data_IF_715942871284
#
_entry.id   IF_715942871284
#
_cell.length_a   1.000
_cell.length_b   1.000
_cell.length_c   1.000
_cell.angle_alpha   90.00
_cell.angle_beta   90.00
_cell.angle_gamma   90.00
#
_symmetry.space_group_name_H-M   'P 1'
#
loop_
_entity.id
_entity.type
_entity.pdbx_description
1 polymer ?
#
# COMPACT_ATOMS: atom_id res chain seq x y z
N UNK A 1 -4.32 8.00 -7.56
CA UNK A 1 -4.10 7.32 -6.26
C UNK A 1 -3.70 5.95 -6.34
N UNK A 2 -2.77 5.11 -6.47
CA UNK A 2 -2.41 4.29 -7.14
C UNK A 2 -1.64 3.07 -5.35
N UNK A 3 -2.16 1.95 -5.75
CA UNK A 3 -0.82 1.27 -5.43
C UNK A 3 0.36 0.37 -5.98
N UNK A 4 1.88 0.79 -6.32
CA UNK A 4 2.90 0.05 -6.67
C UNK A 4 2.52 -1.13 -6.77
N UNK A 5 2.91 -1.77 -7.68
CA UNK A 5 2.70 -3.53 -7.62
C UNK A 5 3.68 -3.44 -6.40
N UNK A 6 4.10 -4.47 -5.64
CA UNK A 6 4.36 -5.27 -4.58
C UNK A 6 6.36 -5.49 -4.74
N UNK A 7 6.29 -6.28 -6.14
CA UNK A 7 7.72 -6.56 -6.32
C UNK A 7 8.95 -5.62 -6.67
N UNK A 8 7.93 -3.85 -6.61
CA UNK A 8 8.58 -2.63 -6.95
C UNK A 8 8.79 -2.17 -5.67
N UNK A 9 8.62 -2.64 -4.47
CA UNK A 9 8.37 -1.70 -3.12
C UNK A 9 9.57 -1.81 -2.98
N UNK A 10 10.73 -2.84 -3.00
CA UNK A 10 12.34 -2.97 -2.78
C UNK A 10 13.13 -2.04 -3.52
N UNK A 11 12.48 -1.77 -4.64
CA UNK A 11 13.13 -0.52 -5.42
C UNK A 11 12.33 0.46 -5.62
N UNK A 12 11.63 0.81 -5.07
CA UNK A 12 10.93 2.44 -5.62
C UNK A 12 12.30 3.27 -4.99
N UNK A 13 12.13 4.37 -5.23
CA UNK A 13 12.70 5.54 -4.98
C UNK A 13 12.33 6.43 -4.07
N UNK A 14 12.97 6.92 -3.09
CA UNK A 14 12.39 7.49 -1.88
C UNK A 14 11.43 8.17 -1.65
N UNK A 15 11.17 8.82 -2.66
CA UNK A 15 9.91 10.13 -2.60
C UNK A 15 8.76 9.13 -3.02
N UNK A 16 8.51 7.63 -4.00
CA UNK A 16 7.68 6.94 -4.34
C UNK A 16 7.54 6.03 -3.08
N UNK A 17 8.32 5.45 -2.52
CA UNK A 17 8.50 4.55 -1.47
C UNK A 17 7.20 5.45 0.23
N UNK A 18 8.06 6.68 0.51
CA UNK A 18 7.27 7.57 1.50
C UNK A 18 6.02 7.82 0.91
N UNK A 19 5.78 8.41 -0.41
CA UNK A 19 4.24 8.94 -1.01
C UNK A 19 3.49 7.03 -1.11
N UNK A 20 4.20 6.00 -1.28
CA UNK A 20 3.14 4.88 -1.35
C UNK A 20 2.52 4.61 0.43
N UNK A 21 3.47 5.14 1.52
CA UNK A 21 2.85 5.05 2.44
C UNK A 21 2.00 5.70 3.30
N UNK A 22 2.00 7.30 2.61
CA UNK A 22 0.67 8.13 3.04
C UNK A 22 -0.18 7.67 2.47
N UNK A 23 -0.08 6.99 0.98
CA UNK A 23 -1.89 6.04 0.40
C UNK A 23 -1.62 5.04 1.39
N UNK A 24 -1.17 4.54 1.31
CA UNK A 24 -1.53 3.42 2.43
C UNK A 24 -2.38 3.62 3.96
N UNK A 25 -2.18 5.17 4.53
CA UNK A 25 -2.53 5.43 5.59
C UNK A 25 -3.75 6.40 5.13
N UNK A 26 -3.91 6.93 3.77
CA UNK A 26 -5.07 7.34 3.50
C UNK A 26 -6.25 6.80 3.16
N UNK A 27 -5.93 5.51 2.49
CA UNK A 27 -6.73 4.40 2.16
C UNK A 27 -6.90 3.79 3.23
N UNK A 28 -6.13 3.31 4.51
CA UNK A 28 -6.46 2.34 5.33
C UNK A 28 -7.92 3.28 6.39
N UNK A 29 -6.97 4.89 6.35
CA UNK A 29 -8.03 5.55 7.10
C UNK A 29 -9.34 6.00 6.36
N UNK A 30 -9.86 7.55 6.59
CA UNK A 30 -10.84 8.12 5.99
C UNK A 30 -11.08 8.04 4.41
N UNK A 31 -10.47 7.94 4.03
CA UNK A 31 -10.04 7.43 2.49
C UNK A 31 -11.01 5.68 2.21
N UNK A 32 -10.99 5.27 2.91
CA UNK A 32 -11.82 3.62 2.71
C UNK A 32 -12.89 3.80 1.91
N UNK A 33 -13.16 3.31 1.08
CA UNK A 33 -14.60 3.01 0.25
C UNK A 33 -14.71 4.09 -0.39
N UNK A 34 -13.85 5.01 -1.16
CA UNK A 34 -14.03 6.42 -1.65
C UNK A 34 -13.51 5.81 -2.94
N UNK A 35 -14.39 6.01 -4.16
CA UNK A 35 -13.82 5.60 -5.45
C UNK A 35 -12.68 6.31 -5.80
N UNK A 36 -11.95 5.37 -6.33
CA UNK A 36 -10.33 5.96 -7.33
C UNK A 36 -10.49 5.13 -8.23
N UNK A 37 -9.76 5.73 -9.22
CA UNK A 37 -9.87 4.86 -10.57
C UNK A 37 -9.20 4.12 -10.94
N UNK A 38 -7.70 3.60 -9.98
CA UNK A 38 -6.51 2.80 -10.17
C UNK A 38 -6.53 2.11 -9.22
N UNK A 39 -7.14 2.30 -7.96
CA UNK A 39 -7.09 1.69 -6.51
C UNK A 39 -8.35 1.10 -6.23
N UNK A 40 -9.22 1.15 -7.21
CA UNK A 40 -10.77 0.90 -6.36
C UNK A 40 -10.59 -1.14 -6.18
N UNK A 41 -10.07 -1.61 -6.92
CA UNK A 41 -10.24 -3.37 -6.46
C UNK A 41 -9.43 -3.27 -4.67
N UNK A 42 -8.50 -2.64 -4.59
CA UNK A 42 -8.57 -2.76 -2.94
C UNK A 42 -9.97 -3.08 -2.12
N UNK A 43 -10.95 -2.24 -2.32
CA UNK A 43 -11.77 -1.86 -1.35
C UNK A 43 -13.19 -3.23 -1.98
N UNK A 44 -12.75 -4.22 -2.51
CA UNK A 44 -13.19 -5.57 -2.66
C UNK A 44 -12.84 -6.61 -1.66
N UNK A 45 -12.07 -6.43 -0.95
CA UNK A 45 -11.24 -7.16 -0.15
C UNK A 45 -11.16 -6.92 1.10
N UNK A 46 -10.84 -7.37 2.07
CA UNK A 46 -10.77 -7.43 3.43
C UNK A 46 -9.66 -5.95 3.76
N UNK A 47 -10.40 -5.19 4.62
CA UNK A 47 -9.20 -4.15 4.79
C UNK A 47 -7.30 -5.12 5.28
N UNK A 48 -7.64 -6.13 5.86
CA UNK A 48 -6.47 -6.66 6.18
C UNK A 48 -5.48 -6.73 5.25
N UNK A 49 -6.12 -7.15 4.07
CA UNK A 49 -5.24 -7.02 2.85
C UNK A 49 -4.27 -5.60 2.73
N UNK A 50 -5.06 -4.74 3.08
CA UNK A 50 -4.50 -3.55 2.46
C UNK A 50 -2.77 -3.14 3.59
N UNK A 51 -3.67 -3.60 5.21
CA UNK A 51 -2.65 -3.74 6.13
C UNK A 51 -1.51 -4.50 5.68
N UNK A 52 -1.47 -6.22 5.17
CA UNK A 52 -0.78 -6.82 4.95
C UNK A 52 -0.05 -5.86 3.95
N UNK A 53 -0.34 -5.59 2.86
CA UNK A 53 0.52 -4.53 1.72
C UNK A 53 1.21 -3.48 2.25
N UNK A 54 0.40 -2.77 3.61
CA UNK A 54 0.97 -1.50 3.74
C UNK A 54 2.61 -2.31 4.70
N UNK A 55 2.14 -3.45 5.32
CA UNK A 55 3.97 -4.19 6.22
C UNK A 55 4.76 -3.92 5.32
N UNK A 56 4.71 -4.56 3.82
CA UNK A 56 5.59 -4.98 2.76
C UNK A 56 6.24 -2.93 3.02
N UNK A 57 5.39 -1.67 3.04
CA UNK A 57 6.15 -0.73 2.55
C UNK A 57 6.87 -0.25 3.79
N UNK A 58 6.08 -0.41 5.23
CA UNK A 58 6.63 -0.22 6.16
C UNK A 58 8.01 -1.08 6.45
N UNK A 59 7.65 -1.69 6.57
CA UNK A 59 8.99 -3.19 6.11
C UNK A 59 10.89 -2.38 5.56
N UNK A 60 10.02 -2.09 4.04
CA UNK A 60 11.25 -1.77 3.29
C UNK A 60 11.59 -0.22 3.94
N UNK A 61 10.33 0.85 4.33
CA UNK A 61 11.09 2.10 5.01
C UNK A 61 11.78 2.06 6.29
N UNK A 62 11.44 1.26 7.15
CA UNK A 62 12.24 0.86 8.52
C UNK A 62 13.83 -0.13 7.75
N UNK A 63 13.86 -1.14 7.02
CA UNK A 63 15.45 -1.49 6.47
C UNK A 63 15.75 -0.04 5.98
N UNK A 64 15.42 1.01 5.41
CA UNK A 64 15.86 2.33 4.86
C UNK A 64 15.98 3.31 5.87
N UNK A 65 15.73 2.97 7.11
CA UNK A 65 16.66 3.85 7.86
C UNK A 65 15.15 4.58 8.77
N UNK A 66 14.24 5.12 7.92
CA UNK A 66 12.62 5.97 7.97
C UNK A 66 11.94 5.13 9.40
N UNK A 67 11.14 6.01 10.25
CA UNK A 67 10.17 5.76 11.20
C UNK A 67 9.21 6.00 11.09
N UNK A 68 8.02 5.08 10.18
CA UNK A 68 7.18 5.18 10.09
C UNK A 68 6.42 5.40 11.36
N UNK A 69 5.08 5.97 11.94
CA UNK A 69 4.24 5.74 13.35
C UNK A 69 3.88 4.76 13.53
N UNK A 70 4.19 4.15 14.87
CA UNK A 70 3.90 2.92 15.03
C UNK A 70 2.78 2.12 15.82
N UNK A 71 1.94 3.02 15.61
CA UNK A 71 -0.13 3.28 15.61
C UNK A 71 0.56 2.12 13.85
N UNK A 72 0.70 2.47 13.33
CA UNK A 72 0.46 1.31 12.10
C UNK A 72 0.50 0.46 11.67
N UNK A 73 1.31 -0.17 12.83
CA UNK A 73 1.81 -1.96 12.62
C UNK A 73 0.51 -2.28 13.84
N UNK A 74 -0.58 -1.52 13.81
CA UNK A 74 -1.75 -2.16 14.30
C UNK A 74 -2.67 -2.48 13.16
N UNK A 75 -3.43 -3.13 12.77
CA UNK A 75 -4.30 -3.59 11.49
C UNK A 75 -5.69 -3.01 12.11
N UNK A 76 -5.75 -2.67 13.28
CA UNK A 76 -7.35 -2.06 13.43
C UNK A 76 -7.07 -0.20 13.67
N UNK A 77 -5.95 0.15 13.25
CA UNK A 77 -5.88 1.26 13.42
C UNK A 77 -6.23 2.48 11.91
N UNK A 78 -6.84 3.50 12.29
CA UNK A 78 -6.92 4.14 10.62
C UNK A 78 -6.68 5.35 11.04
N UNK A 79 -5.76 5.93 11.90
CA UNK A 79 -5.48 7.16 12.22
C UNK A 79 -5.83 8.19 13.36
N UNK A 80 -5.72 9.12 13.21
CA UNK A 80 -5.83 9.93 14.45
C UNK A 80 -7.76 10.63 14.05
N UNK A 81 -8.06 10.61 13.38
CA UNK A 81 -9.57 11.28 12.98
C UNK A 81 -10.51 10.10 12.25
N UNK A 82 -10.30 9.08 12.03
CA UNK A 82 -11.20 7.46 12.10
C UNK A 82 -10.91 6.82 13.26
N UNK A 83 -12.21 6.27 13.89
CA UNK A 83 -12.28 5.52 14.66
C UNK A 83 -11.41 3.85 13.87
N UNK A 84 -10.84 3.23 15.09
CA UNK A 84 -10.34 1.84 14.59
C UNK A 84 -11.74 1.01 14.37
N UNK A 85 -10.90 0.13 13.97
CA UNK A 85 -11.58 -1.47 13.57
C UNK A 85 -12.30 -1.36 15.10
N UNK A 86 -13.49 -1.53 15.19
CA UNK A 86 -14.02 -2.99 16.43
C UNK A 86 -13.83 -4.57 16.32
N UNK A 87 -13.94 -4.85 15.12
CA UNK A 87 -13.42 -6.45 14.55
C UNK A 87 -12.65 -6.48 13.49
N UNK A 88 -11.66 -6.98 12.98
CA UNK A 88 -11.00 -6.93 11.86
C UNK A 88 -10.18 -8.61 11.69
N UNK A 89 -10.86 -9.58 11.04
CA UNK A 89 -10.65 -10.92 10.86
C UNK A 89 -9.44 -10.60 10.40
N UNK A 90 -8.57 -11.75 10.92
CA UNK A 90 -7.05 -11.76 10.30
C UNK A 90 -7.57 -12.69 8.73
N UNK A 91 -6.69 -12.36 7.66
CA UNK A 91 -6.61 -13.12 6.67
C UNK A 91 -5.18 -13.86 5.70
N UNK A 92 -5.55 -15.28 5.52
CA UNK A 92 -3.99 -15.69 5.17
C UNK A 92 -3.52 -14.49 4.39
N UNK A 93 -2.03 -14.33 3.94
CA UNK A 93 -1.42 -13.98 3.14
C UNK A 93 -1.58 -14.57 1.75
N UNK A 94 -1.96 -13.67 0.58
CA UNK A 94 -1.57 -14.67 -0.44
C UNK A 94 -0.73 -14.03 -1.43
N UNK A 95 -0.01 -14.67 -2.47
CA UNK A 95 1.27 -14.13 -3.56
C UNK A 95 0.64 -14.23 -4.74
N UNK A 96 0.28 -12.94 -5.13
CA UNK A 96 0.41 -11.89 -4.76
C UNK A 96 -0.66 -11.66 -3.48
N UNK A 97 -0.59 -10.57 -3.12
CA UNK A 97 -1.11 -9.63 -2.07
C UNK A 97 -2.77 -9.69 -2.93
N UNK A 98 -2.37 -8.82 -3.28
CA UNK A 98 -3.95 -8.94 -4.33
C UNK A 98 -3.48 -8.92 -5.76
N UNK A 99 -4.56 -10.52 -6.11
CA UNK A 99 -4.68 -10.57 -7.42
C UNK A 99 -4.26 -10.01 -8.56
N UNK A 100 -4.85 -8.22 -8.76
CA UNK A 100 -4.44 -7.37 -9.65
C UNK A 100 -2.80 -6.80 -9.70
N UNK A 101 -2.04 -7.45 -8.89
CA UNK A 101 -0.40 -6.94 -8.71
C UNK A 101 -0.41 -8.48 -9.31
N UNK A 102 -0.83 -8.32 -10.95
CA UNK A 102 -0.13 -9.51 -12.00
C UNK A 102 0.58 -8.24 -12.81
N UNK A 103 1.04 -9.28 -13.81
CA UNK A 103 2.25 -8.85 -14.67
C UNK A 103 1.99 -7.45 -15.70
N UNK A 104 0.78 -7.37 -15.87
CA UNK A 104 0.11 -6.87 -16.70
C UNK A 104 0.24 -5.13 -15.56
N UNK A 105 -0.26 -5.43 -14.24
CA UNK A 105 -0.29 -4.54 -13.52
C UNK A 105 0.94 -3.60 -13.52
N UNK A 106 2.09 -5.17 -13.27
CA UNK A 106 3.96 -4.43 -13.17
C UNK A 106 4.40 -3.70 -14.31
N UNK A 107 3.51 -4.24 -15.60
CA UNK A 107 4.07 -3.53 -16.52
C UNK A 107 3.58 -2.10 -16.88
N UNK A 108 2.29 -1.91 -16.31
CA UNK A 108 1.96 0.29 -16.12
C UNK A 108 2.44 0.17 -15.00
N UNK A 109 2.56 -0.31 -13.99
CA UNK A 109 3.82 0.23 -12.91
C UNK A 109 4.93 0.98 -13.05
N UNK A 110 5.75 -0.04 -14.39
CA UNK A 110 7.05 0.31 -14.70
C UNK A 110 6.52 1.65 -16.09
N UNK A 111 5.87 1.56 -16.51
CA UNK A 111 5.78 2.67 -17.60
C UNK A 111 5.44 3.98 -16.64
N UNK A 112 4.66 3.61 -15.81
CA UNK A 112 4.11 5.08 -14.68
C UNK A 112 5.57 5.82 -14.49
N UNK A 113 6.44 4.66 -13.49
CA UNK A 113 7.90 5.55 -13.81
C UNK A 113 8.69 5.81 -14.87
N UNK A 114 8.67 5.56 -15.45
CA UNK A 114 9.66 5.47 -16.79
C UNK A 114 8.77 7.44 -17.39
N UNK A 115 7.52 7.47 -17.82
CA UNK A 115 6.76 8.22 -18.14
C UNK A 115 6.89 9.87 -16.75
N UNK A 116 7.71 9.13 -15.51
CA UNK A 116 7.99 10.38 -14.50
C UNK A 116 9.87 10.84 -14.44
N UNK A 117 10.36 10.08 -15.90
CA UNK A 117 11.75 9.98 -15.79
C UNK A 117 12.46 9.38 -14.37
N UNK A 118 12.05 8.35 -13.71
CA UNK A 118 11.92 7.60 -13.00
C UNK A 118 12.64 5.50 -13.44
N UNK A 119 13.75 5.33 -13.62
CA UNK A 119 14.45 4.11 -13.97
C UNK A 119 15.13 3.27 -12.47
N UNK A 120 14.02 2.09 -12.59
CA UNK A 120 14.30 1.80 -11.57
C UNK A 120 15.94 0.74 -11.73
N UNK A 121 16.96 0.76 -11.18
CA UNK A 121 18.30 -0.15 -11.07
C UNK A 121 18.25 -1.48 -10.33
#
# INVERSE_FOLDING_TARGET
MRLWHEKLISKLPRQQLLGQHRECCALRGNGWGKKHATVDYVFHYSPYKLFQYHQLVMDEMEKRGYSPAPEWTDPMYRGKSCEAFFDLPTVERSVPIYPEHDEVYLAECLANLEQKGIYLT
#
